data_IF_183276472947
#
_entry.id   IF_183276472947
#
_cell.length_a   1.000
_cell.length_b   1.000
_cell.length_c   1.000
_cell.angle_alpha   90.00
_cell.angle_beta   90.00
_cell.angle_gamma   90.00
#
_symmetry.space_group_name_H-M   'P 1'
#
loop_
_entity.id
_entity.type
_entity.pdbx_description
1 polymer ?
#
# COMPACT_ATOMS: atom_id res chain seq x y z
N UNK A 1 -10.80 -37.58 -11.96
CA UNK A 1 -9.38 -39.26 -11.63
C UNK A 1 -9.62 -39.03 -9.94
N UNK A 2 -10.97 -39.99 -9.25
CA UNK A 2 -10.53 -40.00 -7.71
C UNK A 2 -9.81 -39.70 -6.64
N UNK A 3 -10.43 -39.17 -6.42
CA UNK A 3 -9.92 -38.46 -4.55
C UNK A 3 -10.06 -40.05 -3.75
N UNK A 4 -8.83 -40.17 -2.77
CA UNK A 4 -8.63 -40.84 -1.81
C UNK A 4 -8.73 -40.44 -0.47
N UNK A 5 -9.44 -40.22 -0.02
CA UNK A 5 -9.76 -39.69 1.46
C UNK A 5 -8.81 -41.09 2.87
N UNK A 6 -8.55 -40.75 3.58
CA UNK A 6 -7.53 -41.78 4.65
C UNK A 6 -8.51 -41.23 5.80
N UNK A 7 -9.24 -41.77 6.60
CA UNK A 7 -9.69 -42.07 7.91
C UNK A 7 -8.65 -42.93 8.46
N UNK A 8 -8.46 -41.87 9.98
CA UNK A 8 -7.64 -42.76 10.76
C UNK A 8 -8.17 -42.66 12.47
N UNK A 9 -8.74 -43.59 12.77
CA UNK A 9 -9.28 -44.44 13.35
C UNK A 9 -8.92 -44.19 14.91
N UNK A 10 -9.83 -44.02 16.13
CA UNK A 10 -9.61 -43.78 17.18
C UNK A 10 -8.78 -45.08 18.12
N UNK A 11 -8.40 -44.27 18.89
CA UNK A 11 -8.01 -45.55 20.13
C UNK A 11 -8.26 -45.03 21.40
N UNK A 12 -9.39 -45.66 22.49
CA UNK A 12 -9.87 -45.39 23.48
C UNK A 12 -9.20 -45.72 24.32
N UNK A 13 -8.03 -45.40 25.60
CA UNK A 13 -7.61 -46.18 26.33
C UNK A 13 -8.01 -45.74 28.11
N UNK A 14 -8.52 -46.74 28.57
CA UNK A 14 -8.86 -47.27 29.52
C UNK A 14 -8.41 -46.39 30.83
N UNK A 15 -8.62 -45.75 31.52
CA UNK A 15 -8.50 -45.20 33.05
C UNK A 15 -8.02 -46.40 34.45
N UNK A 16 -6.62 -45.85 35.00
CA UNK A 16 -6.35 -46.62 35.57
C UNK A 16 -6.19 -45.52 37.31
N UNK A 17 -6.91 -45.46 38.30
CA UNK A 17 -6.38 -44.51 38.99
C UNK A 17 -5.80 -44.97 40.03
N UNK A 18 -4.28 -44.64 40.22
CA UNK A 18 -3.39 -44.92 41.49
C UNK A 18 -3.13 -43.81 42.32
N UNK A 19 -4.16 -44.16 43.24
CA UNK A 19 -3.62 -43.18 44.50
C UNK A 19 -1.90 -43.59 44.95
N UNK A 20 -1.88 -42.33 45.15
CA UNK A 20 0.26 -42.17 45.97
C UNK A 20 0.28 -41.17 46.57
N UNK A 21 0.63 -41.09 47.47
CA UNK A 21 0.62 -40.21 48.07
C UNK A 21 1.86 -39.07 47.69
N UNK A 22 1.16 -37.59 48.77
CA UNK A 22 1.37 -36.40 48.97
C UNK A 22 3.46 -36.62 49.25
N UNK A 23 4.06 -36.41 48.19
CA UNK A 23 5.82 -35.56 48.75
C UNK A 23 5.24 -34.06 48.16
N UNK A 24 5.65 -33.89 49.15
CA UNK A 24 5.93 -32.06 49.04
C UNK A 24 7.19 -31.98 48.10
N UNK A 25 6.28 -31.01 46.67
CA UNK A 25 7.34 -30.88 45.78
C UNK A 25 8.46 -29.42 46.17
N UNK A 26 9.63 -29.85 46.33
CA UNK A 26 10.96 -28.27 46.80
C UNK A 26 10.02 -27.52 45.50
N UNK A 27 9.95 -26.17 46.38
CA UNK A 27 9.45 -24.88 45.79
C UNK A 27 10.67 -24.66 44.29
N UNK A 28 10.03 -25.15 43.17
CA UNK A 28 10.98 -24.47 42.12
C UNK A 28 10.66 -23.51 41.78
N UNK A 29 11.95 -22.12 42.01
CA UNK A 29 11.54 -21.05 42.28
C UNK A 29 11.13 -20.35 40.23
N UNK A 30 10.39 -19.57 40.41
CA UNK A 30 9.69 -19.02 39.51
C UNK A 30 10.56 -18.89 38.49
N UNK A 31 10.92 -20.18 36.90
CA UNK A 31 11.48 -19.88 35.95
C UNK A 31 11.04 -17.96 35.74
N UNK A 32 12.32 -17.56 35.43
CA UNK A 32 12.45 -16.07 34.73
C UNK A 32 11.69 -16.28 33.95
N UNK A 33 10.40 -15.32 33.66
CA UNK A 33 9.29 -15.46 32.13
C UNK A 33 10.41 -14.65 31.50
N UNK A 34 10.94 -15.07 30.59
CA UNK A 34 11.71 -14.82 29.58
C UNK A 34 11.08 -13.48 28.85
N UNK A 35 11.65 -12.04 28.68
CA UNK A 35 10.52 -11.11 28.87
C UNK A 35 10.28 -11.37 27.46
N UNK A 36 9.03 -11.21 27.11
CA UNK A 36 8.22 -11.43 25.49
C UNK A 36 8.95 -10.47 25.08
N UNK A 37 9.81 -10.95 23.59
CA UNK A 37 10.47 -10.37 22.65
C UNK A 37 9.27 -9.17 21.96
N UNK A 38 9.68 -7.86 22.36
CA UNK A 38 8.75 -7.31 21.80
C UNK A 38 9.31 -7.01 20.51
N UNK A 39 8.58 -7.02 19.55
CA UNK A 39 8.69 -6.55 17.96
C UNK A 39 10.03 -5.25 17.24
N UNK A 40 10.61 -5.53 17.04
CA UNK A 40 11.36 -4.44 16.32
C UNK A 40 10.98 -3.31 15.67
N UNK A 41 9.50 -3.60 15.44
CA UNK A 41 8.56 -2.30 14.86
C UNK A 41 7.07 -2.78 15.27
N UNK A 42 6.35 -1.44 15.50
CA UNK A 42 5.29 -1.04 15.77
C UNK A 42 4.37 -0.02 14.31
N UNK A 43 4.21 -0.65 13.67
CA UNK A 43 3.29 -0.15 12.60
C UNK A 43 1.65 0.01 12.48
N UNK A 44 1.24 1.45 12.50
CA UNK A 44 0.02 1.44 13.16
C UNK A 44 -0.71 2.15 11.76
N UNK A 45 -1.87 2.12 11.01
CA UNK A 45 -2.46 2.54 10.11
C UNK A 45 -3.96 3.58 10.74
N UNK A 46 -4.32 4.74 10.06
CA UNK A 46 -4.51 5.53 10.20
C UNK A 46 -5.61 6.33 9.36
N UNK A 47 -6.84 6.56 9.72
CA UNK A 47 -7.42 7.76 8.64
C UNK A 47 -7.46 7.40 7.00
N UNK A 48 -8.18 5.91 7.15
CA UNK A 48 -7.68 5.47 5.46
C UNK A 48 -8.87 6.48 4.88
N UNK A 49 -9.00 7.02 3.90
CA UNK A 49 -9.77 6.88 2.86
C UNK A 49 -10.31 5.92 1.45
N UNK A 50 -10.59 6.59 0.03
CA UNK A 50 -10.66 6.44 -0.62
C UNK A 50 -9.28 5.73 -1.85
N UNK A 51 -8.57 7.40 -1.20
CA UNK A 51 -7.17 7.76 -2.15
C UNK A 51 -6.10 7.95 -1.15
N UNK A 52 -5.89 7.78 0.28
CA UNK A 52 -4.86 8.39 1.20
C UNK A 52 -5.36 7.40 2.76
N UNK A 53 -3.72 7.43 3.01
CA UNK A 53 -3.63 6.87 4.62
C UNK A 53 -2.42 7.06 5.38
N UNK A 54 -2.92 7.11 7.04
CA UNK A 54 -2.05 8.19 7.65
C UNK A 54 -1.91 6.95 8.27
N UNK A 55 -0.27 6.99 8.06
CA UNK A 55 0.68 5.80 9.06
C UNK A 55 1.82 5.81 9.57
N UNK A 56 2.16 5.51 10.86
CA UNK A 56 3.33 5.53 11.80
C UNK A 56 3.77 3.78 12.20
N UNK A 57 5.35 4.46 11.93
CA UNK A 57 6.31 3.22 12.28
C UNK A 57 6.95 3.66 13.38
N UNK A 58 7.22 2.54 14.64
CA UNK A 58 7.90 3.06 15.71
C UNK A 58 8.76 1.75 15.77
N UNK A 59 9.93 1.90 15.47
CA UNK A 59 10.96 1.26 15.65
C UNK A 59 11.28 0.92 17.64
N UNK A 60 11.54 -0.16 18.04
CA UNK A 60 11.53 -0.17 19.32
C UNK A 60 13.36 0.24 19.60
N UNK A 61 14.51 0.13 18.80
CA UNK A 61 15.26 0.78 18.69
C UNK A 61 15.46 1.96 17.87
N UNK A 62 15.53 3.33 18.79
CA UNK A 62 15.75 4.78 18.37
C UNK A 62 16.84 5.32 17.18
N UNK A 63 17.52 4.11 17.89
CA UNK A 63 18.99 4.53 16.72
C UNK A 63 19.00 3.43 15.46
N UNK A 64 18.43 2.40 15.58
CA UNK A 64 18.45 1.97 14.57
C UNK A 64 18.08 2.01 12.64
N UNK A 65 18.18 2.00 11.96
CA UNK A 65 18.45 2.48 10.54
C UNK A 65 17.10 1.34 9.85
N UNK A 66 16.44 1.79 9.12
CA UNK A 66 15.51 0.95 8.67
C UNK A 66 15.24 1.52 7.30
N UNK A 67 14.31 0.68 6.74
CA UNK A 67 13.30 1.23 5.65
C UNK A 67 12.18 1.53 5.54
N UNK A 68 11.21 1.89 5.28
CA UNK A 68 10.05 2.24 5.39
C UNK A 68 9.21 2.87 4.04
N UNK A 69 8.41 1.28 3.79
CA UNK A 69 7.92 1.35 2.21
C UNK A 69 6.10 0.94 2.29
N UNK A 70 5.37 1.39 1.44
CA UNK A 70 3.87 0.72 1.02
C UNK A 70 3.88 0.26 -0.30
N UNK A 71 3.38 -0.91 -0.59
CA UNK A 71 3.09 -1.31 -1.70
C UNK A 71 1.80 -2.01 -2.00
N UNK A 72 1.29 -2.12 -2.91
CA UNK A 72 -0.10 -3.15 -2.98
C UNK A 72 -0.04 -4.91 -2.50
N UNK A 73 -1.05 -5.10 -2.00
CA UNK A 73 -0.95 -6.54 -1.39
C UNK A 73 -0.72 -7.43 -2.28
N UNK A 74 -1.71 -7.00 -3.92
CA UNK A 74 -1.48 -7.83 -5.21
C UNK A 74 0.64 -8.36 -5.72
N UNK A 75 1.10 -6.90 -5.24
CA UNK A 75 2.74 -7.22 -5.54
C UNK A 75 3.33 -8.21 -4.69
N UNK A 76 3.02 -7.25 -3.22
CA UNK A 76 3.26 -8.22 -2.38
C UNK A 76 3.21 -9.89 -2.44
N UNK A 77 2.30 -10.14 -2.68
CA UNK A 77 1.97 -11.51 -2.84
C UNK A 77 2.64 -12.35 -3.93
N UNK A 78 2.84 -11.89 -4.81
CA UNK A 78 3.58 -12.73 -6.02
C UNK A 78 4.87 -13.03 -5.47
N UNK A 79 5.52 -12.60 -4.18
CA UNK A 79 6.70 -12.85 -3.78
C UNK A 79 6.20 -14.41 -2.45
N UNK A 80 7.30 -15.56 -2.58
CA UNK A 80 7.21 -16.89 -2.23
C UNK A 80 7.06 -16.18 -0.52
N UNK A 81 7.58 -15.93 0.05
CA UNK A 81 8.32 -15.05 1.35
C UNK A 81 8.66 -14.08 1.84
N UNK A 82 8.56 -13.38 2.66
CA UNK A 82 9.14 -12.19 3.04
C UNK A 82 11.02 -12.17 2.95
N UNK A 83 11.43 -12.90 2.85
CA UNK A 83 13.08 -13.09 2.53
C UNK A 83 12.99 -12.48 1.22
N UNK A 84 12.12 -13.06 0.22
CA UNK A 84 12.12 -12.77 -1.16
C UNK A 84 11.55 -11.36 -1.36
N UNK A 85 11.17 -11.28 -0.35
CA UNK A 85 10.29 -9.71 -0.99
C UNK A 85 11.38 -8.67 -0.75
N UNK A 86 12.41 -8.71 0.38
CA UNK A 86 13.45 -7.71 1.18
C UNK A 86 14.23 -8.14 -0.15
N UNK A 87 14.87 -9.45 -0.79
CA UNK A 87 15.65 -9.84 -1.76
C UNK A 87 15.97 -8.78 -2.95
N UNK A 88 13.92 -8.47 -3.28
CA UNK A 88 13.26 -7.48 -4.61
C UNK A 88 13.79 -6.14 -4.16
N UNK A 89 13.50 -5.85 -2.54
CA UNK A 89 13.35 -4.41 -2.55
C UNK A 89 15.57 -3.91 -2.42
N UNK A 90 15.90 -5.02 -1.61
CA UNK A 90 17.62 -4.44 -1.85
C UNK A 90 17.56 -4.33 -3.56
N UNK A 91 17.55 -5.32 -4.49
CA UNK A 91 17.38 -5.33 -5.62
C UNK A 91 17.57 -3.89 -6.53
N UNK A 92 16.01 -3.62 -6.25
CA UNK A 92 15.75 -2.13 -6.71
C UNK A 92 16.21 -0.87 -6.02
N UNK A 93 16.85 -1.07 -4.82
CA UNK A 93 17.90 0.13 -4.01
C UNK A 93 19.08 0.13 -4.46
N UNK A 94 19.65 -1.38 -5.22
CA UNK A 94 21.10 -1.29 -5.74
C UNK A 94 20.81 -0.35 -7.26
N UNK A 95 19.72 -0.49 -7.79
CA UNK A 95 19.62 -0.20 -9.12
C UNK A 95 18.91 1.32 -8.67
N UNK A 96 18.43 1.51 -8.23
CA UNK A 96 18.07 3.35 -8.06
C UNK A 96 19.72 3.96 -7.66
N UNK A 97 20.84 3.46 -6.63
CA UNK A 97 21.59 4.12 -6.38
C UNK A 97 22.84 4.19 -7.74
N UNK A 98 22.21 3.06 -8.73
CA UNK A 98 23.54 2.95 -9.80
C UNK A 98 22.47 3.74 -11.01
N UNK A 99 21.52 4.05 -11.19
CA UNK A 99 21.31 4.99 -11.93
C UNK A 99 21.09 6.72 -11.39
N UNK A 100 21.17 6.93 -9.88
CA UNK A 100 21.71 7.99 -9.34
C UNK A 100 23.31 8.18 -9.64
N UNK A 101 23.95 7.73 -9.91
CA UNK A 101 25.38 7.32 -10.33
C UNK A 101 26.29 7.93 -9.10
N UNK A 102 25.50 7.02 -7.76
CA UNK A 102 26.15 6.90 -6.57
C UNK A 102 26.59 5.67 -6.43
N UNK A 103 27.31 5.44 -5.18
CA UNK A 103 27.06 3.85 -4.47
C UNK A 103 25.98 3.94 -3.69
N UNK A 104 25.68 2.68 -3.62
CA UNK A 104 24.64 2.07 -2.19
C UNK A 104 24.64 2.47 -1.34
N UNK A 105 25.98 2.63 -0.60
CA UNK A 105 25.90 3.28 0.91
C UNK A 105 25.84 4.75 0.84
N UNK A 106 25.83 5.72 0.07
CA UNK A 106 26.16 7.32 -0.39
C UNK A 106 24.30 7.16 -0.90
N UNK A 107 23.61 6.64 -1.23
CA UNK A 107 22.01 6.41 -1.80
C UNK A 107 21.20 6.10 -0.26
N UNK A 108 21.69 4.84 0.17
CA UNK A 108 21.20 4.78 1.95
C UNK A 108 21.05 5.71 2.70
N UNK A 109 21.87 6.69 3.01
CA UNK A 109 21.85 7.79 3.58
C UNK A 109 21.05 8.60 3.45
N UNK A 110 20.49 8.67 2.34
CA UNK A 110 19.42 9.76 1.93
C UNK A 110 17.68 8.77 2.37
N UNK A 111 17.92 7.59 1.98
CA UNK A 111 16.90 6.99 2.41
C UNK A 111 16.43 5.98 3.49
N UNK A 112 17.45 5.79 4.13
CA UNK A 112 16.99 5.06 5.23
C UNK A 112 16.45 6.32 6.53
N UNK A 113 15.53 5.34 7.44
CA UNK A 113 15.05 6.40 8.43
C UNK A 113 15.39 6.00 9.57
N UNK A 114 15.17 6.85 10.75
CA UNK A 114 15.71 6.38 12.25
C UNK A 114 14.60 6.95 13.16
N UNK A 115 14.46 6.83 13.99
CA UNK A 115 13.23 6.89 14.96
C UNK A 115 12.25 6.93 14.72
N UNK A 116 10.97 7.55 15.19
CA UNK A 116 9.62 7.25 14.66
C UNK A 116 9.08 7.86 13.88
N UNK A 117 8.57 7.77 12.79
CA UNK A 117 7.65 8.25 11.66
C UNK A 117 6.71 8.16 11.54
N UNK A 118 5.84 9.28 10.93
CA UNK A 118 4.56 9.17 10.57
C UNK A 118 4.51 10.03 9.13
N UNK A 119 3.46 9.37 8.58
CA UNK A 119 3.78 10.14 6.98
C UNK A 119 2.01 9.90 6.34
N UNK A 120 1.98 10.78 5.41
CA UNK A 120 0.36 10.54 4.61
C UNK A 120 0.62 9.72 3.53
N UNK A 121 0.48 9.07 3.19
CA UNK A 121 0.58 8.55 1.39
C UNK A 121 -1.10 8.81 0.86
N UNK A 122 -0.70 9.57 -0.36
CA UNK A 122 -1.98 10.13 -1.06
C UNK A 122 -1.99 9.24 -2.43
N UNK A 123 -2.74 9.76 -3.62
CA UNK A 123 -3.06 9.27 -4.90
C UNK A 123 -3.01 7.52 -4.81
N UNK A 124 -3.66 6.68 -3.97
CA UNK A 124 -3.80 5.42 -3.82
C UNK A 124 -5.09 5.10 -4.46
N UNK A 125 -5.27 4.16 -4.83
CA UNK A 125 -6.13 3.73 -5.93
C UNK A 125 -7.25 2.76 -4.83
N UNK A 126 -8.58 3.24 -5.01
CA UNK A 126 -9.82 3.02 -3.93
C UNK A 126 -9.96 1.73 -4.26
N UNK A 127 -10.58 0.94 -3.21
CA UNK A 127 -10.97 -0.42 -2.83
C UNK A 127 -9.75 -1.40 -3.29
N UNK A 128 -9.01 -1.30 -2.67
CA UNK A 128 -7.10 -1.57 -2.68
C UNK A 128 -6.72 -1.70 -1.82
N UNK A 129 -5.95 -3.29 -1.78
CA UNK A 129 -5.80 -3.51 -0.69
C UNK A 129 -4.21 -3.14 -0.31
N UNK A 130 -3.22 -2.38 0.59
CA UNK A 130 -1.57 -2.18 0.83
C UNK A 130 -1.42 -3.16 1.63
N UNK A 131 -0.06 -2.38 1.80
CA UNK A 131 0.79 -3.18 2.76
C UNK A 131 2.13 -2.07 2.93
N UNK A 132 1.63 -1.50 4.24
CA UNK A 132 2.88 -0.61 4.75
C UNK A 132 3.82 -1.63 5.60
N UNK A 133 5.20 -1.60 5.13
CA UNK A 133 6.26 -2.71 6.03
C UNK A 133 7.15 -1.41 5.97
N UNK A 134 8.44 -1.86 7.17
CA UNK A 134 9.35 -1.87 7.41
C UNK A 134 10.72 -3.15 7.79
N UNK A 135 11.32 -3.07 7.84
CA UNK A 135 12.44 -4.02 8.02
C UNK A 135 14.11 -2.87 8.58
N UNK A 136 14.77 -3.63 9.15
CA UNK A 136 16.18 -2.63 9.76
C UNK A 136 16.76 -3.17 8.36
N UNK A 137 17.73 -2.18 8.06
CA UNK A 137 18.59 -1.94 7.43
C UNK A 137 19.78 -0.86 7.80
N UNK A 138 21.26 -1.46 7.73
CA UNK A 138 22.20 -0.83 7.91
C UNK A 138 23.16 0.04 6.34
N UNK A 139 23.58 1.22 6.59
CA UNK A 139 24.09 1.80 5.47
C UNK A 139 25.04 0.94 4.72
N UNK A 140 25.41 0.08 5.12
CA UNK A 140 26.39 -1.34 4.18
C UNK A 140 24.78 -2.04 3.53
N UNK A 141 24.05 -1.75 3.13
CA UNK A 141 23.00 -2.31 2.95
C UNK A 141 22.53 -3.60 3.60
N UNK A 142 22.94 -4.07 4.78
CA UNK A 142 23.09 -5.39 5.27
C UNK A 142 21.44 -5.27 6.43
N UNK A 143 20.47 -6.24 6.13
CA UNK A 143 19.75 -6.68 6.59
C UNK A 143 19.61 -6.90 8.35
N UNK A 144 18.86 -6.13 9.19
CA UNK A 144 18.87 -6.70 10.61
C UNK A 144 17.58 -7.04 10.94
N UNK A 145 16.75 -6.67 10.51
CA UNK A 145 15.77 -7.38 11.44
C UNK A 145 14.45 -8.47 10.10
N UNK A 146 14.04 -8.68 10.42
CA UNK A 146 12.84 -9.62 9.89
C UNK A 146 12.02 -8.37 9.38
N UNK A 147 11.21 -8.52 8.42
CA UNK A 147 10.09 -7.89 7.84
C UNK A 147 9.05 -7.35 8.60
N UNK A 148 8.50 -6.58 9.16
CA UNK A 148 7.24 -6.30 9.65
C UNK A 148 6.32 -5.16 8.46
N UNK A 149 5.00 -5.64 8.88
CA UNK A 149 4.13 -5.24 8.08
C UNK A 149 2.67 -5.16 8.62
N UNK A 150 1.77 -4.36 7.90
CA UNK A 150 0.57 -3.78 8.60
C UNK A 150 -0.47 -3.44 6.59
N UNK A 151 -1.27 -4.82 6.78
CA UNK A 151 -2.57 -4.57 5.62
C UNK A 151 -2.91 -3.53 6.23
N UNK A 152 -3.97 -2.99 4.98
CA UNK A 152 -4.75 -2.01 5.25
C UNK A 152 -6.16 -1.75 3.57
N UNK A 153 -7.03 -1.45 3.62
CA UNK A 153 -7.37 -1.23 2.16
C UNK A 153 -8.51 -0.27 2.09
N UNK A 154 -8.23 0.65 1.15
CA UNK A 154 -8.64 1.46 0.75
C UNK A 154 -9.97 1.98 0.66
N UNK A 155 -10.52 2.83 1.01
CA UNK A 155 -12.37 2.78 0.66
C UNK A 155 -12.96 3.08 -0.63
N UNK A 156 -13.92 2.96 -0.95
CA UNK A 156 -14.89 2.60 -1.65
C UNK A 156 -15.26 4.31 -2.39
N UNK A 157 -14.86 5.13 -3.39
CA UNK A 157 -15.31 5.96 -3.60
C UNK A 157 -16.99 6.26 -3.58
N UNK A 158 -17.11 7.31 -2.92
CA UNK A 158 -18.40 7.29 -2.81
C UNK A 158 -18.77 8.58 -4.32
N UNK A 159 -19.43 7.78 -5.57
CA UNK A 159 -19.77 8.26 -6.63
C UNK A 159 -20.68 9.23 -6.39
N UNK A 160 -20.86 10.93 -6.03
CA UNK A 160 -21.89 11.56 -5.91
C UNK A 160 -22.18 11.29 -7.39
N UNK A 161 -23.41 11.29 -7.64
CA UNK A 161 -24.04 11.87 -9.35
C UNK A 161 -24.02 13.37 -9.26
N UNK A 162 -22.89 13.69 -10.50
CA UNK A 162 -23.06 14.73 -10.60
C UNK A 162 -23.80 15.22 -11.87
N UNK A 163 -24.80 15.93 -12.28
CA UNK A 163 -25.16 16.43 -13.62
C UNK A 163 -24.90 17.28 -14.06
N UNK A 164 -24.64 17.65 -15.44
CA UNK A 164 -24.24 18.71 -16.02
C UNK A 164 -25.29 19.44 -17.12
N UNK A 165 -25.82 20.70 -17.09
CA UNK A 165 -26.31 21.26 -18.31
C UNK A 165 -24.84 21.97 -18.81
N UNK A 166 -25.29 21.28 -20.23
CA UNK A 166 -24.22 21.89 -21.70
C UNK A 166 -24.92 22.45 -22.69
N UNK A 167 -24.27 23.73 -22.54
CA UNK A 167 -25.18 24.78 -23.85
C UNK A 167 -23.65 24.93 -24.72
N UNK A 168 -24.04 25.20 -25.89
CA UNK A 168 -23.35 25.33 -27.39
C UNK A 168 -23.54 26.71 -27.95
N UNK A 169 -22.69 28.19 -27.78
CA UNK A 169 -23.19 28.82 -28.54
C UNK A 169 -22.19 29.57 -29.57
N UNK A 170 -22.83 29.92 -29.98
CA UNK A 170 -21.70 31.33 -31.05
C UNK A 170 -20.64 30.46 -31.92
N UNK A 171 -21.51 29.49 -32.76
CA UNK A 171 -20.81 28.20 -33.23
C UNK A 171 -20.55 28.82 -34.42
N UNK A 172 -19.24 29.06 -34.65
CA UNK A 172 -18.62 29.33 -36.03
C UNK A 172 -17.77 28.23 -36.90
N UNK A 173 -17.13 28.85 -37.71
CA UNK A 173 -16.51 27.70 -39.05
C UNK A 173 -15.08 26.94 -38.16
N UNK A 174 -14.25 27.60 -37.40
CA UNK A 174 -13.01 26.92 -36.59
C UNK A 174 -13.59 27.44 -34.81
N UNK A 175 -14.71 28.09 -34.11
CA UNK A 175 -15.23 27.84 -32.94
C UNK A 175 -16.75 27.78 -32.33
N UNK A 176 -16.84 27.68 -30.55
CA UNK A 176 -17.51 27.57 -30.29
C UNK A 176 -17.83 27.81 -29.02
N UNK A 177 -18.81 28.50 -28.31
CA UNK A 177 -18.97 28.85 -26.62
C UNK A 177 -19.32 27.67 -26.03
N UNK A 178 -18.25 26.71 -25.46
CA UNK A 178 -19.50 25.76 -24.56
C UNK A 178 -19.21 25.96 -22.87
N UNK A 179 -20.66 26.48 -22.54
CA UNK A 179 -20.82 26.54 -21.08
C UNK A 179 -21.11 25.04 -20.76
N UNK A 180 -20.93 24.77 -19.50
CA UNK A 180 -20.54 23.38 -18.73
C UNK A 180 -21.06 23.64 -17.37
N UNK A 181 -22.40 23.55 -16.75
CA UNK A 181 -22.72 23.87 -15.30
C UNK A 181 -23.07 22.77 -14.77
N UNK A 182 -22.54 22.62 -13.80
CA UNK A 182 -22.76 20.98 -12.84
C UNK A 182 -23.77 21.61 -12.06
N UNK A 183 -24.82 20.36 -11.47
CA UNK A 183 -25.29 20.84 -10.31
C UNK A 183 -24.97 21.22 -9.18
N UNK A 184 -23.56 20.79 -8.98
CA UNK A 184 -23.04 20.77 -7.79
C UNK A 184 -21.86 21.61 -7.55
N UNK A 185 -21.77 22.86 -7.42
CA UNK A 185 -20.90 23.92 -7.39
C UNK A 185 -19.21 23.66 -7.04
N UNK A 186 -19.40 23.01 -6.05
CA UNK A 186 -17.93 22.42 -5.02
C UNK A 186 -17.34 21.26 -5.97
N UNK A 187 -18.18 20.25 -6.43
CA UNK A 187 -17.48 19.38 -7.53
C UNK A 187 -16.85 19.89 -8.12
N UNK A 188 -15.47 18.98 -8.05
CA UNK A 188 -14.17 19.36 -9.02
C UNK A 188 -14.72 18.08 -10.57
N UNK A 189 -14.79 18.96 -11.55
CA UNK A 189 -14.98 18.03 -12.79
C UNK A 189 -14.19 18.36 -13.44
N UNK A 190 -13.90 17.83 -14.82
CA UNK A 190 -12.89 17.81 -15.91
C UNK A 190 -13.71 17.90 -17.36
N UNK A 191 -13.70 18.67 -18.25
CA UNK A 191 -14.36 19.37 -19.58
C UNK A 191 -13.25 19.15 -20.58
N UNK A 192 -13.11 18.35 -21.73
CA UNK A 192 -12.73 18.42 -22.86
C UNK A 192 -13.55 18.55 -24.31
N UNK A 193 -13.28 18.60 -25.28
CA UNK A 193 -13.76 18.35 -26.39
C UNK A 193 -12.90 17.21 -27.58
N UNK A 194 -13.74 16.43 -28.08
CA UNK A 194 -12.87 15.25 -28.80
C UNK A 194 -13.69 15.32 -29.86
N UNK A 195 -13.02 15.19 -31.32
CA UNK A 195 -13.51 15.29 -32.79
C UNK A 195 -14.21 13.64 -32.43
N UNK A 196 -15.38 13.81 -33.46
CA UNK A 196 -16.14 12.93 -33.20
C UNK A 196 -15.49 11.49 -33.62
N UNK A 197 -14.40 11.47 -34.87
CA UNK A 197 -13.04 10.48 -35.12
C UNK A 197 -12.44 10.05 -33.72
N UNK A 198 -11.70 10.99 -32.90
CA UNK A 198 -10.83 10.39 -31.93
C UNK A 198 -11.73 10.04 -30.82
N UNK A 199 -12.75 10.39 -30.60
CA UNK A 199 -13.86 9.94 -29.75
C UNK A 199 -14.24 7.98 -29.82
N UNK A 200 -14.72 8.19 -31.50
CA UNK A 200 -14.76 6.58 -31.73
C UNK A 200 -13.15 5.62 -31.83
N UNK A 201 -12.78 6.43 -32.03
CA UNK A 201 -11.53 5.80 -31.90
C UNK A 201 -11.24 5.25 -31.01
N UNK A 202 -11.56 5.81 -29.83
CA UNK A 202 -11.70 5.34 -28.37
C UNK A 202 -12.34 4.30 -27.62
N UNK A 203 -13.31 4.02 -28.63
CA UNK A 203 -14.48 2.75 -27.94
C UNK A 203 -15.90 3.61 -27.55
N UNK A 204 -15.79 4.65 -27.62
CA UNK A 204 -16.81 5.02 -27.12
C UNK A 204 -16.76 5.93 -25.58
N UNK A 205 -18.16 6.10 -24.92
CA UNK A 205 -17.85 6.94 -23.60
C UNK A 205 -16.88 6.66 -22.50
N UNK A 206 -17.29 5.42 -21.90
CA UNK A 206 -16.12 5.16 -20.82
C UNK A 206 -14.66 4.63 -21.01
N UNK A 207 -14.68 4.15 -22.25
CA UNK A 207 -13.52 3.57 -22.51
C UNK A 207 -12.22 4.44 -22.74
N UNK A 208 -13.23 5.20 -23.60
CA UNK A 208 -12.13 7.05 -24.10
C UNK A 208 -12.04 7.61 -22.80
N UNK A 209 -13.03 7.74 -22.28
CA UNK A 209 -12.55 8.58 -20.74
C UNK A 209 -11.46 7.80 -20.08
N UNK A 210 -11.89 6.85 -19.20
CA UNK A 210 -11.36 6.04 -18.26
C UNK A 210 -9.46 6.27 -19.21
N UNK A 211 -9.21 6.11 -20.72
CA UNK A 211 -8.00 5.82 -21.50
C UNK A 211 -7.48 7.18 -21.21
N UNK A 212 -8.22 8.24 -21.38
CA UNK A 212 -7.42 9.81 -21.01
C UNK A 212 -7.31 10.08 -19.95
N UNK A 213 -7.94 10.18 -19.02
CA UNK A 213 -7.63 9.97 -17.19
C UNK A 213 -6.48 9.56 -16.56
N UNK A 214 -6.34 8.49 -17.47
CA UNK A 214 -5.68 7.23 -16.99
C UNK A 214 -3.87 8.05 -17.92
N UNK A 215 -3.95 8.21 -18.94
CA UNK A 215 -2.87 9.02 -19.70
C UNK A 215 -2.37 10.81 -18.92
N UNK A 216 -3.59 11.40 -18.88
CA UNK A 216 -3.45 12.63 -18.12
C UNK A 216 -2.97 12.37 -16.55
N UNK A 217 -2.97 11.40 -15.72
CA UNK A 217 -2.64 11.39 -14.24
C UNK A 217 -1.39 10.44 -14.79
N UNK A 218 -1.26 9.94 -15.62
CA UNK A 218 0.44 9.22 -15.56
C UNK A 218 1.24 10.55 -16.10
N UNK A 219 0.49 11.82 -16.55
CA UNK A 219 1.36 12.31 -17.19
C UNK A 219 1.93 13.63 -15.67
N UNK A 220 0.81 13.79 -15.32
CA UNK A 220 0.89 14.71 -14.38
C UNK A 220 1.78 14.25 -13.23
N UNK A 221 1.55 12.81 -12.93
CA UNK A 221 1.92 12.20 -11.73
C UNK A 221 4.07 11.87 -11.87
N UNK A 222 4.16 11.87 -13.31
CA UNK A 222 5.56 12.22 -13.82
C UNK A 222 6.48 13.63 -13.77
N UNK A 223 5.48 14.33 -13.26
CA UNK A 223 5.85 15.91 -13.28
C UNK A 223 5.61 16.23 -11.96
N UNK A 224 5.11 15.47 -10.78
CA UNK A 224 5.05 15.47 -9.43
C UNK A 224 4.19 16.33 -9.10
N UNK A 225 3.03 16.55 -10.05
CA UNK A 225 1.68 17.19 -9.52
C UNK A 225 0.97 15.91 -8.58
N UNK A 226 0.20 16.71 -7.30
CA UNK A 226 -0.48 16.66 -6.71
C UNK A 226 -2.20 16.32 -7.47
N UNK A 227 -2.97 15.38 -7.13
CA UNK A 227 -4.17 15.38 -7.96
C UNK A 227 -4.85 16.49 -7.72
N UNK A 228 -5.12 16.93 -6.42
CA UNK A 228 -5.91 18.10 -6.57
C UNK A 228 -5.14 19.53 -7.41
N UNK A 229 -4.16 19.04 -8.21
CA UNK A 229 -3.12 20.32 -9.09
C UNK A 229 -3.38 19.79 -10.53
N UNK A 230 -4.65 18.57 -10.64
CA UNK A 230 -4.47 17.90 -11.94
C UNK A 230 -5.86 18.73 -12.46
N UNK A 231 -6.81 18.93 -11.37
CA UNK A 231 -8.22 19.64 -11.34
C UNK A 231 -8.10 20.69 -11.63
N UNK A 232 -8.59 21.63 -12.66
CA UNK A 232 -8.77 22.98 -12.78
C UNK A 232 -10.11 23.62 -12.33
N UNK A 233 -10.03 24.68 -11.24
CA UNK A 233 -10.74 25.06 -11.06
C UNK A 233 -11.39 26.19 -12.01
#
# INVERSE_FOLDING_TARGET
MKMKANFFYGILLTLALAFVGCKETPDVPPTPIDPVDKPDFVIEVKNTTDTSVEFTITPEDEEMTYIAMMTTKEYFDEFEDDEAYINDDLSWLENAAYEAGVDLSEYLEDVLKKGAISDTQDMLDPETEYVVYAFGLSNNGIVTTSLYKQTFTTLSTELTELNFEIEVTDVGYDTATITVTPDNDKAFYFVNVFSLEDYQNYGGDESAFAAHINKLRNYYYGLGATADQMVAN
#
